data_IF_811025345351
#
_entry.id   IF_811025345351
#
_cell.length_a   1.000
_cell.length_b   1.000
_cell.length_c   1.000
_cell.angle_alpha   90.00
_cell.angle_beta   90.00
_cell.angle_gamma   90.00
#
_symmetry.space_group_name_H-M   'P 1'
#
loop_
_entity.id
_entity.type
_entity.pdbx_description
1 polymer ?
#
# COMPACT_ATOMS: atom_id res chain seq x y z
N UNK A 1 -29.76 -7.88 -18.12
CA UNK A 1 -28.61 -6.86 -18.27
C UNK A 1 -27.79 -5.65 -17.65
N UNK A 2 -28.90 -4.85 -17.51
CA UNK A 2 -28.44 -4.05 -16.60
C UNK A 2 -27.87 -4.28 -15.12
N UNK A 3 -28.44 -4.82 -14.32
CA UNK A 3 -27.49 -5.65 -13.45
C UNK A 3 -26.32 -6.32 -13.04
N UNK A 4 -26.30 -7.12 -14.21
CA UNK A 4 -24.80 -7.37 -14.53
C UNK A 4 -24.00 -6.78 -14.86
N UNK A 5 -24.00 -5.72 -15.89
CA UNK A 5 -23.01 -4.52 -16.36
C UNK A 5 -22.67 -4.00 -14.84
N UNK A 6 -23.99 -3.27 -14.03
CA UNK A 6 -23.69 -2.39 -12.87
C UNK A 6 -22.39 -3.66 -12.04
N UNK A 7 -22.32 -4.71 -11.63
CA UNK A 7 -21.97 -5.53 -11.33
C UNK A 7 -20.60 -5.91 -11.50
N UNK A 8 -20.62 -5.50 -13.11
CA UNK A 8 -19.06 -5.72 -13.44
C UNK A 8 -18.37 -4.97 -13.30
N UNK A 9 -19.44 -3.48 -13.29
CA UNK A 9 -18.62 -1.75 -13.40
C UNK A 9 -18.12 -1.92 -12.09
N UNK A 10 -18.52 -2.30 -10.84
CA UNK A 10 -18.71 -2.04 -9.44
C UNK A 10 -17.34 -3.36 -9.83
N UNK A 11 -17.15 -3.80 -9.54
CA UNK A 11 -15.94 -5.12 -9.54
C UNK A 11 -14.89 -4.85 -9.86
N UNK A 12 -14.55 -3.72 -11.26
CA UNK A 12 -13.77 -3.48 -12.01
C UNK A 12 -13.37 -2.33 -11.16
N UNK A 13 -14.21 -0.99 -10.98
CA UNK A 13 -13.61 0.16 -9.47
C UNK A 13 -13.12 -0.40 -8.51
N UNK A 14 -13.76 -1.47 -7.89
CA UNK A 14 -13.46 -1.73 -6.33
C UNK A 14 -11.87 -2.35 -6.62
N UNK A 15 -11.90 -3.17 -7.71
CA UNK A 15 -10.35 -3.78 -7.76
C UNK A 15 -9.59 -2.49 -8.14
N UNK A 16 -9.78 -1.69 -8.97
CA UNK A 16 -8.74 -1.14 -9.28
C UNK A 16 -8.52 0.47 -8.23
N UNK A 17 -9.41 0.26 -7.52
CA UNK A 17 -9.32 1.22 -5.97
C UNK A 17 -8.34 0.28 -4.93
N UNK A 18 -8.38 -1.21 -4.98
CA UNK A 18 -7.61 -1.56 -4.33
C UNK A 18 -6.04 -1.57 -4.56
N UNK A 19 -5.97 -1.46 -5.74
CA UNK A 19 -4.46 -1.23 -6.68
C UNK A 19 -3.90 -0.35 -6.37
N UNK A 20 -4.65 1.11 -6.41
CA UNK A 20 -4.71 2.66 -5.82
C UNK A 20 -4.00 2.82 -4.56
N UNK A 21 -5.14 1.86 -3.66
CA UNK A 21 -4.92 2.10 -1.63
C UNK A 21 -3.63 0.94 -1.53
N UNK A 22 -3.31 0.06 -2.36
CA UNK A 22 -1.94 -0.70 -2.13
C UNK A 22 -0.61 -0.14 -3.33
N UNK A 23 -0.21 1.17 -3.71
CA UNK A 23 0.54 1.98 -4.23
C UNK A 23 0.96 2.71 -2.99
N UNK A 24 -0.76 3.37 -2.44
CA UNK A 24 0.13 4.60 -1.61
C UNK A 24 0.36 3.57 -0.11
N UNK A 25 -0.09 2.39 0.11
CA UNK A 25 0.80 1.68 0.96
C UNK A 25 2.49 1.82 0.92
N UNK A 26 2.74 0.78 -0.26
CA UNK A 26 4.11 0.26 -0.90
C UNK A 26 4.96 1.66 -0.95
N UNK A 27 4.22 3.02 -1.53
CA UNK A 27 4.84 4.40 -1.32
C UNK A 27 5.17 4.66 0.26
N UNK A 28 4.58 4.82 1.20
CA UNK A 28 4.53 4.89 2.80
C UNK A 28 5.63 3.59 2.89
N UNK A 29 6.23 2.85 2.83
CA UNK A 29 6.71 1.93 3.19
C UNK A 29 8.10 2.25 2.62
N UNK A 30 8.63 2.87 1.28
CA UNK A 30 9.24 2.98 0.92
C UNK A 30 10.37 4.21 1.88
N UNK A 31 9.16 5.73 1.94
CA UNK A 31 9.40 6.11 2.64
C UNK A 31 9.64 5.67 4.05
N UNK A 32 9.41 4.81 4.66
CA UNK A 32 10.03 4.15 6.20
C UNK A 32 11.37 3.77 5.87
N UNK A 33 11.69 2.77 5.07
CA UNK A 33 12.60 2.30 4.89
C UNK A 33 14.34 3.10 4.59
N UNK A 34 13.97 4.19 3.47
CA UNK A 34 14.76 5.33 3.23
C UNK A 34 15.18 6.38 4.63
N UNK A 35 13.90 6.78 5.88
CA UNK A 35 14.44 7.37 6.64
C UNK A 35 15.19 6.61 7.49
N UNK A 36 14.77 5.58 8.05
CA UNK A 36 15.58 4.05 8.49
C UNK A 36 17.19 4.34 7.87
N UNK A 37 17.40 4.09 6.65
CA UNK A 37 18.11 3.79 6.08
C UNK A 37 19.42 5.23 6.45
N UNK A 38 18.57 6.43 5.75
CA UNK A 38 19.41 7.36 5.99
C UNK A 38 19.61 8.31 7.97
N UNK A 39 19.22 7.64 8.37
CA UNK A 39 19.38 7.56 10.11
C UNK A 39 20.76 6.69 10.09
N UNK A 40 21.00 5.61 9.49
CA UNK A 40 22.19 4.60 10.18
C UNK A 40 23.04 4.98 8.37
N UNK A 41 23.21 6.54 7.57
CA UNK A 41 24.09 7.11 7.04
C UNK A 41 24.30 6.24 5.91
N UNK A 42 23.37 4.80 5.65
CA UNK A 42 23.79 3.73 4.38
C UNK A 42 23.31 4.97 3.06
N UNK A 43 22.49 5.92 3.06
CA UNK A 43 21.47 6.51 2.43
C UNK A 43 21.39 7.85 2.14
N UNK A 44 22.39 8.75 0.91
CA UNK A 44 21.69 10.03 0.88
C UNK A 44 20.24 10.19 0.13
N UNK A 45 19.31 10.57 0.95
CA UNK A 45 18.07 10.59 0.87
C UNK A 45 17.21 12.22 0.07
N UNK A 46 16.92 12.12 -1.53
CA UNK A 46 16.07 13.17 -1.88
C UNK A 46 15.54 13.91 -1.23
N UNK A 47 15.40 15.30 -0.36
CA UNK A 47 14.63 15.85 0.23
C UNK A 47 13.16 16.18 -0.10
N UNK A 48 12.54 15.67 -0.85
CA UNK A 48 10.94 15.93 -0.95
C UNK A 48 10.86 14.57 -2.11
N UNK A 49 10.07 14.16 -1.43
CA UNK A 49 9.52 12.75 -1.78
C UNK A 49 8.03 12.55 -2.53
N UNK A 50 8.03 12.14 -4.09
CA UNK A 50 6.79 12.24 -4.42
C UNK A 50 5.97 10.96 -4.33
N UNK A 51 4.68 10.58 -4.28
CA UNK A 51 4.26 9.12 -5.01
C UNK A 51 4.70 8.75 -6.52
N UNK A 52 5.59 9.65 -7.38
CA UNK A 52 5.55 9.37 -8.37
C UNK A 52 7.18 8.82 -8.52
N UNK A 53 7.49 9.24 -7.52
CA UNK A 53 9.19 8.94 -7.21
C UNK A 53 9.38 7.17 -6.73
N UNK A 54 8.45 6.35 -6.72
CA UNK A 54 8.14 5.06 -6.18
C UNK A 54 8.68 4.39 -8.03
N UNK A 55 8.19 4.79 -8.87
CA UNK A 55 7.91 4.60 -10.36
C UNK A 55 8.98 5.29 -11.29
N UNK A 56 9.04 6.58 -11.20
CA UNK A 56 10.20 7.55 -11.94
C UNK A 56 11.58 7.07 -10.75
N UNK A 57 12.44 6.28 -11.16
CA UNK A 57 14.16 6.53 -10.43
C UNK A 57 14.71 5.89 -11.96
N UNK A 58 16.09 5.63 -10.59
CA UNK A 58 17.20 5.12 -11.91
C UNK A 58 17.23 4.15 -11.59
N UNK A 59 16.95 3.23 -12.73
CA UNK A 59 16.45 2.11 -12.59
C UNK A 59 18.18 0.92 -13.26
N UNK A 60 18.77 2.02 -13.44
CA UNK A 60 20.36 1.64 -13.42
C UNK A 60 21.05 1.15 -11.82
N UNK A 61 20.60 1.45 -11.36
CA UNK A 61 21.02 2.44 -9.83
C UNK A 61 20.58 0.85 -8.63
N UNK A 62 21.70 0.01 -8.35
CA UNK A 62 21.08 -1.48 -7.90
C UNK A 62 20.47 -0.84 -6.35
N UNK A 63 20.91 0.32 -5.55
CA UNK A 63 20.39 0.02 -4.37
C UNK A 63 19.34 0.85 -4.22
N UNK A 64 19.20 1.96 -5.29
CA UNK A 64 17.76 2.67 -5.53
C UNK A 64 16.51 0.96 -5.54
N UNK A 65 16.97 0.27 -6.67
CA UNK A 65 16.41 -1.50 -7.07
C UNK A 65 15.80 -2.01 -5.66
N UNK A 66 16.81 -1.95 -4.49
CA UNK A 66 16.83 -2.88 -4.16
C UNK A 66 15.80 -2.51 -2.40
N UNK A 67 15.66 -1.45 -2.73
CA UNK A 67 14.85 -0.20 -1.48
C UNK A 67 13.78 -0.51 -1.88
N UNK A 68 13.26 -0.55 -3.47
CA UNK A 68 12.05 -0.12 -3.41
C UNK A 68 11.40 -2.02 -3.49
N UNK A 69 12.50 -2.91 -4.17
CA UNK A 69 11.67 -4.52 -3.91
C UNK A 69 11.82 -4.28 -2.21
N UNK A 70 12.17 -3.88 -1.71
CA UNK A 70 12.09 -4.22 0.17
C UNK A 70 10.55 -3.38 0.17
N UNK A 71 10.41 -2.18 0.32
CA UNK A 71 9.47 -1.67 0.31
C UNK A 71 7.97 -2.41 -0.25
N UNK A 72 8.49 -3.24 -1.34
CA UNK A 72 6.91 -4.30 -1.79
C UNK A 72 6.85 -4.26 -1.23
N UNK A 73 8.21 -5.52 -0.54
CA UNK A 73 7.87 -6.73 0.79
C UNK A 73 8.14 -6.48 2.15
N UNK A 74 7.87 -5.53 2.33
CA UNK A 74 7.91 -4.88 3.57
C UNK A 74 6.14 -5.01 4.21
N UNK A 75 5.90 -5.40 5.82
CA UNK A 75 4.67 -5.53 5.96
C UNK A 75 3.66 -6.31 4.81
N UNK A 76 3.90 -7.87 4.77
CA UNK A 76 2.43 -7.96 4.36
C UNK A 76 1.47 -8.09 5.12
N UNK A 77 0.02 -7.83 3.92
CA UNK A 77 -1.03 -8.11 4.45
C UNK A 77 -1.41 -8.61 5.74
N UNK A 78 -1.77 -8.28 6.98
CA UNK A 78 -2.32 -9.43 8.30
C UNK A 78 -1.04 -9.26 9.20
N UNK A 79 0.70 -8.91 8.94
CA UNK A 79 1.24 -8.74 9.94
C UNK A 79 1.38 -7.60 10.67
N UNK A 80 1.30 -7.29 11.72
CA UNK A 80 1.25 -6.56 12.65
C UNK A 80 3.11 -5.53 12.30
N UNK A 81 2.32 -3.88 12.25
CA UNK A 81 3.09 -2.96 12.49
C UNK A 81 4.23 -2.76 13.48
N UNK A 82 5.76 -3.07 14.10
CA UNK A 82 5.49 -3.18 15.08
C UNK A 82 6.62 -1.90 15.35
N UNK A 83 5.79 -1.54 16.32
CA UNK A 83 6.74 0.17 16.78
C UNK A 83 7.13 0.12 18.18
N UNK A 84 8.70 0.18 17.99
CA UNK A 84 9.18 -0.02 18.88
C UNK A 84 9.90 1.02 19.66
N UNK A 85 9.96 1.51 21.19
CA UNK A 85 9.93 2.53 21.80
C UNK A 85 11.37 3.26 21.54
N UNK A 86 12.25 2.68 20.54
CA UNK A 86 13.48 2.93 20.37
C UNK A 86 13.50 3.90 19.41
N UNK A 87 12.09 3.73 18.77
CA UNK A 87 11.81 4.39 16.95
C UNK A 87 11.76 6.12 17.26
N UNK A 88 12.19 6.72 16.46
CA UNK A 88 11.78 8.02 16.52
C UNK A 88 10.74 8.65 16.07
N UNK A 89 10.33 9.28 16.26
CA UNK A 89 8.85 10.34 16.20
C UNK A 89 8.12 10.27 14.74
N UNK A 90 9.22 10.28 13.64
CA UNK A 90 8.61 10.68 12.93
C UNK A 90 8.24 9.07 11.84
N UNK A 91 9.60 8.08 12.20
CA UNK A 91 9.34 6.47 11.98
C UNK A 91 7.99 6.42 12.35
N UNK A 92 7.66 6.48 13.94
CA UNK A 92 6.29 6.32 14.52
C UNK A 92 4.88 6.83 13.67
N UNK A 93 5.26 7.73 12.73
CA UNK A 93 4.20 8.70 12.16
C UNK A 93 4.07 8.03 11.03
N UNK A 94 5.01 7.67 10.66
CA UNK A 94 5.02 6.56 8.91
C UNK A 94 4.31 5.53 9.39
N UNK A 95 4.88 4.75 10.19
CA UNK A 95 3.90 3.52 10.83
C UNK A 95 2.78 3.28 11.02
N UNK A 96 2.31 4.24 11.58
CA UNK A 96 0.86 4.90 11.96
C UNK A 96 0.17 4.98 10.87
N UNK A 97 0.46 5.67 9.73
CA UNK A 97 0.28 5.75 8.43
C UNK A 97 0.03 4.58 7.55
N UNK A 98 1.03 4.05 7.70
CA UNK A 98 0.93 2.38 7.44
C UNK A 98 -0.11 1.40 7.96
N UNK A 99 -0.63 1.56 8.87
CA UNK A 99 -1.73 0.82 9.63
C UNK A 99 -2.89 1.38 9.43
N UNK A 100 -3.05 2.83 9.16
CA UNK A 100 -4.25 2.70 8.51
C UNK A 100 -4.57 2.50 6.99
N UNK A 101 -3.72 2.39 6.40
CA UNK A 101 -3.79 1.85 4.47
C UNK A 101 -4.01 0.75 4.97
N UNK A 102 -3.05 -0.21 5.66
CA UNK A 102 -3.77 -1.70 5.81
C UNK A 102 -5.19 -2.16 6.19
N UNK A 103 -5.37 -0.97 7.01
CA UNK A 103 -7.27 -1.26 8.00
C UNK A 103 -7.84 -0.49 6.55
N UNK A 104 -7.83 0.56 5.52
CA UNK A 104 -8.33 0.96 4.94
C UNK A 104 -8.42 -0.51 3.73
N UNK A 105 -7.83 -1.14 3.23
CA UNK A 105 -7.35 -2.21 2.18
C UNK A 105 -8.07 -3.41 2.77
N UNK A 106 -8.42 -3.58 3.84
CA UNK A 106 -9.17 -4.85 4.71
C UNK A 106 -11.15 -4.11 4.70
N UNK A 107 -11.15 -2.69 4.89
CA UNK A 107 -12.41 -2.44 4.89
C UNK A 107 -12.68 -2.65 2.98
N UNK A 108 -11.60 -2.38 2.07
CA UNK A 108 -12.37 -2.27 1.10
C UNK A 108 -12.84 -4.10 0.43
N UNK A 109 -11.66 -4.81 0.72
CA UNK A 109 -11.64 -6.56 0.94
C UNK A 109 -13.08 -6.45 1.06
N UNK A 110 -13.44 -6.47 2.53
CA UNK A 110 -14.58 -7.15 3.60
C UNK A 110 -15.85 -6.20 2.10
N UNK A 111 -15.78 -4.79 1.53
CA UNK A 111 -16.74 -4.72 1.04
C UNK A 111 -16.91 -5.10 -0.58
N UNK A 112 -16.12 -5.53 -1.03
CA UNK A 112 -15.47 -6.78 -2.33
C UNK A 112 -16.19 -7.75 -2.36
N UNK A 113 -16.02 -8.73 -1.04
CA UNK A 113 -16.82 -9.83 -0.81
C UNK A 113 -17.93 -9.79 -0.31
N UNK A 114 -18.46 -9.18 0.46
CA UNK A 114 -20.09 -8.28 0.61
C UNK A 114 -21.23 -8.35 -0.93
N UNK A 115 -20.36 -7.41 -1.74
CA UNK A 115 -20.69 -7.41 -2.65
C UNK A 115 -20.79 -8.18 -3.84
N UNK A 116 -19.84 -9.17 -3.73
CA UNK A 116 -20.08 -10.99 -4.48
C UNK A 116 -21.04 -11.41 -4.12
N UNK A 117 -21.17 -12.00 -2.64
CA UNK A 117 -22.11 -12.50 -1.63
C UNK A 117 -23.45 -11.96 -2.40
N UNK A 118 -23.75 -10.58 -2.05
CA UNK A 118 -25.10 -10.34 -2.69
C UNK A 118 -25.35 -10.26 -4.06
N UNK A 119 -24.62 -9.88 -5.12
CA UNK A 119 -24.16 -10.57 -6.13
C UNK A 119 -24.66 -12.37 -6.66
N UNK A 120 -24.25 -13.08 -5.95
CA UNK A 120 -24.50 -14.40 -5.77
C UNK A 120 -25.74 -14.56 -5.52
N UNK A 121 -26.04 -14.54 -4.96
CA UNK A 121 -27.66 -14.24 -4.15
C UNK A 121 -29.08 -14.00 -4.92
N UNK A 122 -28.51 -12.99 -5.73
CA UNK A 122 -29.31 -12.15 -6.16
C UNK A 122 -29.37 -12.61 -7.94
N UNK A 123 -27.94 -12.97 -8.09
CA UNK A 123 -27.94 -13.96 -9.75
C UNK A 123 -28.98 -15.09 -9.70
N UNK A 124 -29.51 -16.20 -8.19
CA UNK A 124 -29.84 -17.13 -8.22
C UNK A 124 -31.91 -17.21 -8.58
N UNK A 125 -32.37 -15.67 -8.62
CA UNK A 125 -33.15 -15.62 -9.07
C UNK A 125 -33.98 -16.12 -10.47
#
# INVERSE_FOLDING_TARGET
MTAIFIALFLFIVTTFSLFVLYFFKVYWHLKLLQHQQSQKKQYKTKPVFSPIDLVIFDWKNPEERAIRSEALLMYPLLFPVDMAESDDEKSIRIKKTIKHWNIAIYLALIALFLSYIYLQKSGKA
#
